data_IF_088083352965
#
_entry.id   IF_088083352965
#
_cell.length_a   1.000
_cell.length_b   1.000
_cell.length_c   1.000
_cell.angle_alpha   90.00
_cell.angle_beta   90.00
_cell.angle_gamma   90.00
#
_symmetry.space_group_name_H-M   'P 1'
#
loop_
_entity.id
_entity.type
_entity.pdbx_description
1 polymer ?
#
# COMPACT_ATOMS: atom_id res chain seq x y z
N UNK A 1 -1.38 -4.19 -25.87
CA UNK A 1 -1.89 -4.24 -24.29
C UNK A 1 -1.45 -3.30 -23.47
N UNK A 2 -2.41 -3.44 -22.39
CA UNK A 2 -1.55 -2.38 -21.80
C UNK A 2 -1.33 -2.72 -20.28
N UNK A 3 -0.53 -1.71 -20.17
CA UNK A 3 0.54 -2.53 -18.08
C UNK A 3 0.40 -2.16 -17.75
N UNK A 4 -0.02 -2.31 -16.43
CA UNK A 4 -0.36 -1.76 -15.06
C UNK A 4 0.50 -2.29 -13.82
N UNK A 5 0.96 -1.79 -13.30
CA UNK A 5 2.07 -2.07 -12.07
C UNK A 5 1.32 -2.09 -10.52
N UNK A 6 1.82 -2.96 -9.75
CA UNK A 6 1.30 -3.31 -8.34
C UNK A 6 2.76 -3.70 -7.61
N UNK A 7 2.67 -3.26 -6.54
CA UNK A 7 3.42 -3.51 -5.45
C UNK A 7 1.74 -3.51 -4.07
N UNK A 8 2.41 -5.25 -4.13
CA UNK A 8 1.93 -5.52 -2.65
C UNK A 8 2.99 -6.15 -1.60
N UNK A 9 2.16 -5.32 -0.09
CA UNK A 9 3.07 -5.63 1.01
C UNK A 9 2.36 -6.25 1.94
N UNK A 10 2.38 -7.69 2.59
CA UNK A 10 1.64 -8.40 3.30
C UNK A 10 2.69 -9.48 3.64
N UNK A 11 2.44 -9.52 4.90
CA UNK A 11 3.21 -10.75 5.64
C UNK A 11 2.75 -11.64 5.35
N UNK A 12 1.40 -12.41 4.88
CA UNK A 12 0.69 -13.47 4.63
C UNK A 12 1.02 -13.77 2.55
N UNK A 13 1.45 -14.55 1.67
CA UNK A 13 1.99 -14.93 0.86
C UNK A 13 0.09 -14.52 -0.16
N UNK A 14 0.26 -13.33 -0.66
CA UNK A 14 -0.66 -13.13 -1.96
C UNK A 14 -0.85 -13.90 -3.13
N UNK A 15 0.31 -14.76 -3.54
CA UNK A 15 0.71 -14.94 -4.59
C UNK A 15 -0.58 -15.69 -5.49
N UNK A 16 -0.89 -16.80 -5.06
CA UNK A 16 -2.33 -16.82 -5.93
C UNK A 16 -3.31 -15.90 -5.90
N UNK A 17 -3.89 -15.18 -5.26
CA UNK A 17 -4.64 -14.14 -5.10
C UNK A 17 -4.10 -13.07 -6.83
N UNK A 18 -2.95 -12.75 -6.73
CA UNK A 18 -2.15 -11.49 -7.70
C UNK A 18 -2.42 -12.81 -9.24
N UNK A 19 -1.79 -13.92 -8.85
CA UNK A 19 -2.54 -14.73 -10.26
C UNK A 19 -3.88 -15.16 -10.47
N UNK A 20 -4.69 -14.92 -9.68
CA UNK A 20 -6.15 -14.83 -10.15
C UNK A 20 -6.51 -13.16 -10.86
N UNK A 21 -6.10 -12.10 -10.17
CA UNK A 21 -5.94 -10.55 -10.78
C UNK A 21 -5.56 -10.59 -12.18
N UNK A 22 -4.39 -11.12 -12.02
CA UNK A 22 -3.54 -10.83 -13.55
C UNK A 22 -3.89 -11.71 -14.70
N UNK A 23 -4.45 -12.84 -14.43
CA UNK A 23 -5.04 -13.69 -14.93
C UNK A 23 -6.47 -13.26 -15.18
N UNK A 24 -7.46 -12.39 -15.05
CA UNK A 24 -8.58 -11.61 -14.82
C UNK A 24 -8.28 -10.49 -16.02
N UNK A 25 -7.35 -9.62 -15.93
CA UNK A 25 -6.84 -8.51 -16.05
C UNK A 25 -6.72 -8.77 -17.96
N UNK A 26 -5.82 -9.91 -17.50
CA UNK A 26 -5.63 -10.37 -18.98
C UNK A 26 -6.64 -10.51 -20.14
N UNK A 27 -7.56 -11.19 -19.58
CA UNK A 27 -9.04 -11.19 -20.88
C UNK A 27 -9.47 -9.67 -20.75
N UNK A 28 -9.26 -8.79 -20.22
CA UNK A 28 -9.83 -7.18 -20.46
C UNK A 28 -8.45 -6.19 -21.52
N UNK A 29 -7.52 -7.23 -21.81
CA UNK A 29 -6.38 -6.64 -22.42
C UNK A 29 -5.59 -6.02 -22.00
N UNK A 30 -4.84 -6.18 -20.43
CA UNK A 30 -4.13 -5.58 -19.56
C UNK A 30 -3.42 -6.75 -18.88
N UNK A 31 -1.77 -6.23 -18.81
CA UNK A 31 -0.89 -7.16 -18.23
C UNK A 31 -0.61 -6.38 -17.17
N UNK A 32 -0.62 -7.05 -15.94
CA UNK A 32 -0.28 -7.00 -14.67
C UNK A 32 1.17 -7.40 -14.22
N UNK A 33 1.91 -6.45 -14.17
CA UNK A 33 3.44 -6.54 -13.28
C UNK A 33 2.91 -6.40 -12.21
N UNK A 34 3.57 -7.36 -11.39
CA UNK A 34 3.80 -7.27 -9.87
C UNK A 34 4.90 -7.20 -9.35
N UNK A 35 5.23 -6.93 -7.72
CA UNK A 35 6.09 -7.26 -7.10
C UNK A 35 5.00 -7.33 -5.71
N UNK A 36 5.52 -8.49 -4.94
CA UNK A 36 4.79 -8.97 -3.66
C UNK A 36 6.12 -8.60 -2.92
N UNK A 37 5.98 -8.18 -1.96
CA UNK A 37 6.89 -8.27 -0.51
C UNK A 37 5.95 -8.22 0.86
N UNK A 38 7.39 -9.44 1.33
CA UNK A 38 6.45 -10.22 2.78
C UNK A 38 7.59 -9.09 3.78
N UNK A 39 7.42 -8.48 4.69
CA UNK A 39 8.27 -7.50 5.45
C UNK A 39 9.36 -8.29 6.38
N UNK A 40 8.72 -9.67 6.53
CA UNK A 40 9.33 -10.23 7.95
C UNK A 40 10.62 -10.74 7.03
N UNK A 41 10.67 -10.92 5.95
CA UNK A 41 11.74 -11.12 4.95
C UNK A 41 12.94 -9.85 5.34
N UNK A 42 12.84 -8.47 5.91
CA UNK A 42 13.74 -7.62 6.15
C UNK A 42 13.79 -7.56 7.43
N UNK A 43 13.54 -8.88 8.39
CA UNK A 43 14.12 -8.86 9.77
C UNK A 43 15.18 -9.35 9.73
N UNK A 44 16.20 -8.64 10.90
CA UNK A 44 17.33 -9.37 11.59
C UNK A 44 17.18 -9.87 12.68
N UNK A 45 18.17 -10.95 12.58
CA UNK A 45 18.44 -11.71 14.23
C UNK A 45 19.26 -11.19 14.73
N UNK A 46 18.53 -10.87 16.13
CA UNK A 46 19.41 -10.53 17.12
C UNK A 46 20.28 -11.56 17.58
N UNK A 47 21.43 -10.92 18.72
CA UNK A 47 21.99 -12.20 19.36
C UNK A 47 21.08 -12.96 20.70
N UNK A 48 20.03 -12.43 20.77
CA UNK A 48 19.13 -12.61 21.42
C UNK A 48 18.20 -13.83 21.13
N UNK A 49 18.49 -13.87 19.85
CA UNK A 49 17.25 -14.96 19.06
C UNK A 49 16.59 -13.86 18.39
N UNK A 50 15.82 -12.59 19.01
CA UNK A 50 14.54 -12.28 18.88
C UNK A 50 14.79 -11.54 16.89
N UNK A 51 13.98 -11.10 16.40
CA UNK A 51 14.01 -10.47 15.62
C UNK A 51 13.83 -9.02 15.65
N UNK A 52 14.99 -8.18 14.64
CA UNK A 52 14.42 -6.75 14.70
C UNK A 52 14.26 -6.64 13.38
N UNK A 53 13.17 -5.93 12.76
CA UNK A 53 12.57 -5.31 11.60
C UNK A 53 13.13 -4.22 10.55
N UNK A 54 14.26 -4.28 9.90
CA UNK A 54 15.15 -3.65 9.45
C UNK A 54 14.32 -2.87 8.04
N UNK A 55 13.95 -1.50 8.79
CA UNK A 55 13.06 -0.66 7.92
C UNK A 55 14.17 0.03 6.52
N UNK A 56 15.14 0.07 7.11
CA UNK A 56 16.33 0.63 5.63
C UNK A 56 16.63 -0.89 4.56
N UNK A 57 16.46 -1.46 4.98
CA UNK A 57 16.20 -2.89 4.04
C UNK A 57 15.71 -2.99 3.65
N UNK A 58 14.11 -3.05 3.88
CA UNK A 58 13.12 -2.56 3.17
C UNK A 58 12.90 -1.60 2.32
N UNK A 59 13.25 -0.57 2.67
CA UNK A 59 13.47 0.60 1.54
C UNK A 59 14.00 0.83 0.95
N UNK A 60 15.29 0.37 0.75
CA UNK A 60 16.41 -0.53 -0.45
C UNK A 60 15.55 -1.07 -1.51
N UNK A 61 15.11 -2.23 -0.83
CA UNK A 61 14.13 -3.23 -1.66
C UNK A 61 13.25 -2.56 -2.34
N UNK A 62 12.63 -1.23 -1.80
CA UNK A 62 11.31 -0.63 -2.49
C UNK A 62 12.36 0.25 -3.71
N UNK A 63 13.34 0.22 -3.47
CA UNK A 63 14.16 1.49 -4.17
C UNK A 63 14.47 0.99 -5.59
N UNK A 64 14.97 -0.54 -5.40
CA UNK A 64 15.36 -1.53 -6.16
C UNK A 64 14.21 -1.60 -7.42
N UNK A 65 13.17 -1.37 -6.85
CA UNK A 65 11.69 -2.53 -8.10
C UNK A 65 12.30 -1.31 -9.07
N UNK A 66 12.21 -2.03 -10.43
CA UNK A 66 12.32 -1.41 -12.09
C UNK A 66 11.15 -0.20 -12.25
N UNK A 67 9.84 -0.58 -11.96
CA UNK A 67 9.04 0.21 -12.21
C UNK A 67 8.46 1.17 -11.56
N UNK A 68 9.39 0.81 -10.01
CA UNK A 68 8.79 2.12 -9.03
C UNK A 68 8.15 3.31 -9.22
N UNK A 69 8.65 3.60 -10.30
CA UNK A 69 8.54 4.93 -10.96
C UNK A 69 7.44 5.36 -11.80
N UNK A 70 6.39 4.05 -12.04
CA UNK A 70 5.91 3.93 -13.26
C UNK A 70 4.46 3.17 -12.32
N UNK A 71 4.57 2.98 -10.99
CA UNK A 71 3.45 2.15 -10.43
C UNK A 71 2.15 3.08 -10.19
N UNK A 72 1.19 2.40 -10.71
CA UNK A 72 -0.07 2.13 -11.16
C UNK A 72 -0.84 2.24 -9.37
N UNK A 73 -0.20 1.15 -8.36
CA UNK A 73 -1.41 1.03 -7.50
C UNK A 73 -0.14 0.39 -6.57
N UNK A 74 -0.09 0.97 -4.62
CA UNK A 74 0.53 0.61 -4.01
C UNK A 74 -0.81 -0.12 -2.92
N UNK A 75 -0.51 -1.15 -2.94
CA UNK A 75 -1.83 -2.03 -1.67
C UNK A 75 -0.81 -2.51 -0.40
N UNK A 76 -1.37 -2.19 0.33
CA UNK A 76 -0.47 -3.08 1.53
C UNK A 76 -1.37 -3.59 3.02
N UNK A 77 -1.29 -4.84 3.81
CA UNK A 77 -1.99 -5.06 4.61
C UNK A 77 -1.83 -3.89 5.65
N UNK A 78 -2.66 -3.25 6.43
CA UNK A 78 -2.31 -2.38 7.71
C UNK A 78 -1.53 -3.50 8.90
N UNK A 79 -1.95 -4.27 9.35
CA UNK A 79 -1.11 -5.29 10.48
C UNK A 79 0.21 -5.92 9.68
N UNK A 80 1.56 -5.16 9.57
CA UNK A 80 2.39 -6.13 8.74
C UNK A 80 3.52 -6.76 9.92
N UNK A 81 3.85 -6.22 10.62
CA UNK A 81 5.18 -6.91 11.65
C UNK A 81 4.65 -6.06 13.09
N UNK A 82 4.55 -7.03 13.74
CA UNK A 82 3.60 -6.78 15.23
C UNK A 82 4.19 -5.45 15.82
N UNK A 83 3.88 -4.89 16.47
CA UNK A 83 4.34 -3.49 16.97
C UNK A 83 5.34 -2.17 15.99
N UNK A 84 6.31 -2.73 14.91
CA UNK A 84 7.39 -2.58 14.49
C UNK A 84 6.83 -1.72 13.00
N UNK A 85 6.05 -2.39 12.45
CA UNK A 85 5.57 -1.87 11.27
C UNK A 85 3.98 -1.58 10.72
N UNK A 86 3.83 -0.84 10.37
CA UNK A 86 1.88 -0.63 9.69
C UNK A 86 2.00 -0.55 8.59
N UNK A 87 1.05 -0.03 7.74
CA UNK A 87 0.62 -0.18 6.62
C UNK A 87 0.91 1.68 6.26
N UNK A 88 0.45 2.41 6.99
CA UNK A 88 0.26 3.78 6.92
C UNK A 88 1.78 3.94 6.98
N UNK A 89 2.56 3.33 7.66
CA UNK A 89 4.21 4.17 7.95
C UNK A 89 4.40 3.53 6.47
N UNK A 90 4.41 2.55 5.84
CA UNK A 90 4.93 2.17 4.21
C UNK A 90 4.34 2.99 3.03
N UNK A 91 2.77 3.56 3.38
CA UNK A 91 2.51 5.00 2.90
C UNK A 91 3.50 6.27 2.87
N UNK A 92 3.54 6.47 4.31
CA UNK A 92 4.61 7.19 4.76
C UNK A 92 5.75 7.27 3.63
N UNK A 93 6.42 6.28 4.03
CA UNK A 93 7.65 5.74 3.23
C UNK A 93 7.69 5.58 2.23
N UNK A 94 6.45 5.43 1.14
CA UNK A 94 6.22 5.81 -0.39
C UNK A 94 6.07 7.23 -0.66
N UNK A 95 5.77 8.10 -0.27
CA UNK A 95 6.05 9.38 -0.04
C UNK A 95 6.93 10.46 0.04
N UNK A 96 7.71 9.69 0.66
CA UNK A 96 9.78 9.66 1.08
C UNK A 96 10.22 9.65 -0.61
N UNK A 97 9.67 8.18 -0.53
CA UNK A 97 10.11 8.06 -1.91
C UNK A 97 9.86 8.48 -3.36
N UNK A 98 8.47 9.04 -3.40
CA UNK A 98 7.68 9.52 -4.84
C UNK A 98 7.02 10.90 -4.10
N UNK A 99 7.51 11.75 -4.04
CA UNK A 99 6.94 13.13 -3.25
C UNK A 99 5.79 13.68 -4.11
N UNK A 100 5.72 12.90 -5.44
CA UNK A 100 4.19 13.55 -6.28
C UNK A 100 3.51 11.82 -6.83
N UNK A 101 3.64 10.94 -5.79
CA UNK A 101 2.61 9.59 -6.13
C UNK A 101 1.24 10.52 -5.51
N UNK A 102 0.60 10.28 -6.78
CA UNK A 102 -1.03 10.60 -7.08
C UNK A 102 -1.63 9.55 -8.04
N UNK A 103 -1.56 8.56 -7.33
CA UNK A 103 -1.48 7.62 -8.03
C UNK A 103 -2.62 6.79 -6.67
N UNK A 104 -2.78 5.39 -6.87
CA UNK A 104 -4.33 4.47 -6.22
C UNK A 104 -3.20 3.91 -4.54
N UNK A 105 -3.65 3.94 -3.76
CA UNK A 105 -3.17 3.39 -2.92
C UNK A 105 -4.43 2.59 -1.88
N UNK A 106 -4.01 1.24 -1.45
CA UNK A 106 -5.00 0.46 -0.89
C UNK A 106 -4.56 0.28 0.39
N UNK A 107 -5.00 0.03 1.66
CA UNK A 107 -5.40 -0.13 2.64
C UNK A 107 -5.90 -1.36 2.95
N UNK A 108 -5.85 -2.66 3.39
CA UNK A 108 -6.83 -3.51 3.67
C UNK A 108 -6.25 -3.99 5.38
N UNK A 109 -7.40 -4.63 6.15
CA UNK A 109 -7.61 -5.03 7.01
C UNK A 109 -8.63 -5.78 7.15
N UNK A 110 -8.07 -7.33 8.19
CA UNK A 110 -9.86 -7.76 8.25
C UNK A 110 -10.69 -6.95 9.41
N UNK A 111 -10.03 -5.80 10.48
CA UNK A 111 -10.51 -5.32 11.14
C UNK A 111 -9.69 -3.92 11.11
N UNK A 112 -10.55 -3.74 9.94
CA UNK A 112 -10.98 -2.14 9.58
C UNK A 112 -10.83 -0.75 10.60
N UNK A 113 -12.03 -0.83 11.64
CA UNK A 113 -12.59 -0.12 12.61
C UNK A 113 -11.33 -0.05 13.31
N UNK A 114 -10.37 -0.92 13.99
CA UNK A 114 -9.38 -0.91 14.83
C UNK A 114 -8.36 0.17 14.08
N UNK A 115 -8.06 -0.06 13.19
CA UNK A 115 -6.96 0.79 12.27
C UNK A 115 -7.53 2.44 12.56
N UNK A 116 -8.52 2.66 12.70
CA UNK A 116 -9.16 4.29 12.83
C UNK A 116 -8.78 4.65 14.08
N UNK A 117 -9.40 3.66 15.35
CA UNK A 117 -9.43 4.10 16.43
C UNK A 117 -8.01 3.90 17.22
N UNK A 118 -6.95 2.77 16.38
CA UNK A 118 -5.61 2.79 17.09
C UNK A 118 -4.82 4.08 16.39
N UNK A 119 -5.22 4.67 15.23
CA UNK A 119 -4.36 6.13 14.28
C UNK A 119 -4.86 7.35 15.70
N UNK A 120 -6.31 7.28 16.05
CA UNK A 120 -6.85 8.49 16.81
C UNK A 120 -6.49 8.10 18.68
N UNK A 121 -6.15 6.88 18.75
CA UNK A 121 -5.88 6.83 19.96
C UNK A 121 -4.21 6.87 20.62
N UNK A 122 -3.38 6.26 19.55
CA UNK A 122 -2.10 5.86 19.94
C UNK A 122 -1.75 7.30 19.96
N UNK A 123 -1.47 8.07 21.41
CA UNK A 123 -1.03 9.38 21.32
C UNK A 123 0.36 9.09 21.73
N UNK A 124 0.78 8.31 21.91
CA UNK A 124 2.18 7.60 21.79
C UNK A 124 3.80 8.13 21.46
N UNK A 125 3.38 8.83 19.95
CA UNK A 125 4.41 8.83 19.09
C UNK A 125 4.32 10.52 19.10
N UNK A 126 3.37 11.00 19.57
CA UNK A 126 3.26 12.69 19.37
C UNK A 126 2.24 13.32 18.34
N UNK A 127 1.72 14.84 18.64
CA UNK A 127 0.78 15.13 18.13
C UNK A 127 0.76 15.03 16.39
N UNK A 128 2.70 15.85 15.89
CA UNK A 128 2.52 16.09 14.88
C UNK A 128 2.72 14.37 14.08
N UNK A 129 2.51 13.38 14.60
CA UNK A 129 2.75 12.44 13.87
C UNK A 129 1.38 12.07 13.21
N UNK A 130 0.85 11.82 14.58
CA UNK A 130 -1.24 11.66 14.39
C UNK A 130 -1.86 12.82 13.12
N UNK A 131 -1.05 13.85 13.15
CA UNK A 131 -1.78 14.76 12.18
C UNK A 131 -1.18 14.31 10.88
N UNK A 132 -0.25 14.07 10.72
CA UNK A 132 0.13 13.22 9.52
C UNK A 132 -0.31 12.31 9.03
N UNK A 133 -0.51 11.70 10.12
CA UNK A 133 -1.39 10.24 9.73
C UNK A 133 -2.79 10.40 9.33
N UNK A 134 -3.34 11.08 9.75
CA UNK A 134 -5.04 11.70 9.75
C UNK A 134 -4.88 12.50 8.13
N UNK A 135 -3.92 12.99 8.27
CA UNK A 135 -3.68 14.00 6.76
C UNK A 135 -3.46 13.18 5.64
N UNK A 136 -2.90 11.59 5.55
CA UNK A 136 -2.41 10.86 4.58
C UNK A 136 -3.74 9.88 4.48
N UNK A 137 -4.69 9.77 5.96
CA UNK A 137 -5.95 9.40 5.57
C UNK A 137 -7.11 9.62 4.92
N UNK A 138 -7.16 11.13 5.13
CA UNK A 138 -7.94 11.86 4.33
C UNK A 138 -7.81 11.78 2.79
N UNK A 139 -6.55 11.70 2.27
CA UNK A 139 -6.55 11.52 1.16
C UNK A 139 -7.48 10.99 0.10
N UNK A 140 -7.81 11.60 -1.15
CA UNK A 140 -9.01 10.60 -1.64
C UNK A 140 -8.78 9.37 -2.62
N UNK A 141 -7.17 9.69 -2.28
CA UNK A 141 -6.82 8.48 -3.24
C UNK A 141 -6.30 7.05 -1.91
N UNK A 142 -6.38 6.90 -0.85
CA UNK A 142 -6.20 5.98 -0.18
C UNK A 142 -7.96 5.04 0.45
N UNK A 143 -7.75 4.18 -0.12
CA UNK A 143 -9.16 3.11 -0.49
C UNK A 143 -8.58 2.15 0.81
N UNK A 144 -9.64 1.87 1.44
CA UNK A 144 -9.74 1.14 2.76
C UNK A 144 -10.93 -0.48 2.39
N UNK A 145 -10.59 -1.20 2.72
CA UNK A 145 -11.03 -2.78 2.28
C UNK A 145 -11.09 -3.40 3.69
N UNK A 146 -12.33 -4.02 4.43
CA UNK A 146 -12.86 -4.20 5.21
C UNK A 146 -12.64 -5.79 5.23
N UNK A 147 -12.61 -6.55 4.17
CA UNK A 147 -12.16 -7.92 3.41
C UNK A 147 -11.39 -8.60 2.26
N UNK A 148 -10.90 -9.75 2.51
CA UNK A 148 -10.82 -10.04 1.68
C UNK A 148 -11.39 -10.68 -0.03
N UNK A 149 -12.94 -10.87 0.04
CA UNK A 149 -13.25 -10.94 -1.21
C UNK A 149 -13.75 -9.59 -1.97
N UNK A 150 -13.46 -8.74 -1.33
CA UNK A 150 -13.40 -7.55 -2.36
C UNK A 150 -12.13 -7.23 -2.84
N UNK A 151 -11.19 -7.45 -2.01
CA UNK A 151 -10.08 -7.03 -2.62
C UNK A 151 -9.39 -7.30 -4.38
N UNK A 152 -9.74 -8.28 -4.42
CA UNK A 152 -9.86 -8.34 -6.47
C UNK A 152 -10.09 -7.80 -7.01
N UNK A 153 -11.74 -7.62 -6.55
CA UNK A 153 -12.71 -6.49 -7.37
C UNK A 153 -12.10 -5.34 -7.44
N UNK A 154 -11.54 -4.92 -6.02
CA UNK A 154 -11.30 -3.13 -5.78
C UNK A 154 -10.03 -3.52 -6.67
N UNK A 155 -8.93 -4.21 -6.73
CA UNK A 155 -8.07 -3.96 -7.66
C UNK A 155 -8.13 -3.83 -9.03
N UNK A 156 -8.96 -4.74 -9.53
CA UNK A 156 -9.57 -4.96 -10.95
C UNK A 156 -10.14 -3.65 -11.48
N UNK A 157 -11.49 -3.15 -10.50
CA UNK A 157 -11.91 -1.45 -10.73
C UNK A 157 -11.10 -0.39 -10.67
N UNK A 158 -9.81 -0.41 -9.72
CA UNK A 158 -9.05 0.57 -9.68
C UNK A 158 -8.17 0.49 -11.04
N UNK A 159 -7.82 -0.78 -11.58
CA UNK A 159 -6.65 -0.29 -12.66
C UNK A 159 -8.00 0.03 -13.68
N UNK A 160 -8.69 -0.55 -14.07
CA UNK A 160 -9.78 -0.35 -15.18
C UNK A 160 -10.31 1.07 -15.34
N UNK A 161 -10.63 1.42 -13.78
CA UNK A 161 -10.98 2.97 -13.67
C UNK A 161 -9.76 3.96 -14.34
N UNK A 162 -10.03 4.78 -15.37
CA UNK A 162 -9.07 6.00 -15.72
C UNK A 162 -9.00 6.69 -14.45
N UNK A 163 -7.90 7.25 -14.33
CA UNK A 163 -7.98 8.26 -13.63
C UNK A 163 -8.86 9.48 -14.06
N UNK A 164 -10.22 10.28 -13.03
CA UNK A 164 -11.24 10.71 -13.02
C UNK A 164 -10.01 12.27 -13.44
N UNK A 165 -9.99 12.79 -14.50
CA UNK A 165 -9.38 14.00 -15.10
C UNK A 165 -10.14 15.29 -15.03
N UNK A 166 -10.72 14.63 -14.40
CA UNK A 166 -11.89 15.70 -13.98
C UNK A 166 -11.16 16.64 -12.81
N UNK A 167 -9.86 17.74 -13.10
CA UNK A 167 -9.69 18.94 -12.66
C UNK A 167 -11.07 19.69 -12.75
N UNK A 168 -11.23 19.64 -11.71
CA UNK A 168 -12.28 20.93 -11.40
C UNK A 168 -12.16 22.24 -11.52
N UNK A 169 -12.80 22.38 -12.87
CA UNK A 169 -12.57 23.68 -13.39
C UNK A 169 -12.84 25.22 -12.93
N UNK A 170 -13.71 24.75 -11.28
CA UNK A 170 -14.17 25.38 -10.68
C UNK A 170 -12.69 26.32 -10.29
N UNK A 171 -11.48 26.44 -10.25
CA UNK A 171 -10.23 26.91 -9.49
C UNK A 171 -10.08 27.52 -10.19
N UNK A 172 -10.36 27.97 -11.04
CA UNK A 172 -9.36 28.76 -12.63
C UNK A 172 -10.43 30.06 -12.83
N UNK A 173 -10.71 30.99 -11.60
CA UNK A 173 -11.04 32.64 -11.42
C UNK A 173 -10.78 33.19 -10.29
#
# INVERSE_FOLDING_TARGET
>A
MERKHLILVDEQSQTDRLKRISKNLKKDGIELVYEEINPNDYSNRLESGDLEFDKHTLKKKLLSIRFLSHLDIFATDYNLVEDELKGIDLIAMLYELLPHYNKKIIIYSAQIEDVIDNIITKRADGFKQQITMLKLLAQNEINYLSSDGEFENKIKQLIIKEPDLTIDSRLAD
#
